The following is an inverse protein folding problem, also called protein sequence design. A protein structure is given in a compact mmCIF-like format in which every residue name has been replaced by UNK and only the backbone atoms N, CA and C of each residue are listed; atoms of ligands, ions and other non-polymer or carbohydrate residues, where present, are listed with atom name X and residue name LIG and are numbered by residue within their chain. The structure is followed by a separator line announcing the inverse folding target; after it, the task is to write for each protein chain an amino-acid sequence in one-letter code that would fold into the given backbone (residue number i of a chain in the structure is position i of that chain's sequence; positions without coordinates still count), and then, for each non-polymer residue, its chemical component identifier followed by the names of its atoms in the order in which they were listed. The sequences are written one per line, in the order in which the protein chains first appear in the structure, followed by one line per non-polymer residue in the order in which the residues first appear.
data_IF_069748008847
#
_entry.id   IF_069748008847
#
_cell.length_a   1.000
_cell.length_b   1.000
_cell.length_c   1.000
_cell.angle_alpha   90.00
_cell.angle_beta   90.00
_cell.angle_gamma   90.00
#
_symmetry.space_group_name_H-M   'P 1'
#
loop_
_entity.id
_entity.type
_entity.pdbx_description
1 polymer ?
#
# COMPACT_ATOMS: atom_id res chain seq x y z
N UNK A 1 -9.72 29.65 7.38
CA UNK A 1 -9.05 28.80 8.35
C UNK A 1 -10.12 27.60 8.90
N UNK A 2 -11.26 27.85 9.30
CA UNK A 2 -11.98 26.67 9.77
C UNK A 2 -11.89 25.62 8.65
N UNK A 3 -12.51 25.72 7.56
CA UNK A 3 -12.39 24.49 6.69
C UNK A 3 -11.10 23.86 6.28
N UNK A 4 -10.15 24.71 6.58
CA UNK A 4 -8.89 23.77 6.41
C UNK A 4 -8.01 22.75 7.67
N UNK A 5 -8.72 23.27 8.65
CA UNK A 5 -8.87 22.92 9.75
C UNK A 5 -9.24 21.48 9.94
N UNK A 6 -10.81 21.48 8.80
CA UNK A 6 -11.51 20.61 9.50
C UNK A 6 -10.88 19.37 8.66
N UNK A 7 -10.54 19.52 7.24
CA UNK A 7 -9.79 18.91 6.02
C UNK A 7 -8.43 18.40 6.69
N UNK A 8 -7.63 18.95 7.37
CA UNK A 8 -6.59 18.29 8.01
C UNK A 8 -7.04 17.58 8.77
N UNK A 9 -7.64 17.41 10.23
CA UNK A 9 -8.11 16.61 11.42
C UNK A 9 -8.97 15.20 10.63
N UNK A 10 -9.80 15.63 9.70
CA UNK A 10 -10.30 14.40 8.83
C UNK A 10 -9.12 13.26 8.23
N UNK A 11 -8.09 13.93 7.51
CA UNK A 11 -6.80 13.14 7.05
C UNK A 11 -5.57 12.47 8.31
N UNK A 12 -5.86 13.15 9.43
CA UNK A 12 -4.44 13.18 10.39
C UNK A 12 -5.64 11.80 11.24
N UNK A 13 -7.02 11.76 11.46
CA UNK A 13 -7.40 10.95 11.69
C UNK A 13 -7.56 9.17 11.21
N UNK A 14 -7.84 9.57 9.71
CA UNK A 14 -7.92 8.69 8.89
C UNK A 14 -7.02 7.47 8.78
N UNK A 15 -5.47 8.54 8.42
CA UNK A 15 -4.53 7.84 7.93
C UNK A 15 -4.03 6.57 8.72
N UNK A 16 -3.88 7.09 10.30
CA UNK A 16 -3.57 5.56 11.15
C UNK A 16 -4.06 4.28 11.22
N UNK A 17 -5.78 4.81 10.60
CA UNK A 17 -6.69 3.38 10.97
C UNK A 17 -6.56 2.84 10.06
N UNK A 18 -6.31 3.51 8.85
CA UNK A 18 -6.01 2.94 7.70
C UNK A 18 -4.74 2.30 7.56
N UNK A 19 -3.56 2.82 7.86
CA UNK A 19 -2.36 2.11 8.51
C UNK A 19 -2.11 0.91 9.10
N UNK A 20 -2.76 0.87 9.95
CA UNK A 20 -3.33 0.10 11.27
C UNK A 20 -3.97 -0.95 10.56
N UNK A 21 -5.54 -1.02 10.01
CA UNK A 21 -5.39 -1.70 9.38
C UNK A 21 -4.88 -2.97 7.79
N UNK A 22 -3.91 -1.70 6.89
CA UNK A 22 -3.64 -2.17 6.16
C UNK A 22 -2.21 -3.25 6.66
N UNK A 23 -1.57 -2.74 7.50
CA UNK A 23 -0.70 -3.79 8.14
C UNK A 23 -1.69 -4.86 8.88
N UNK A 24 -2.45 -5.02 9.48
CA UNK A 24 -3.01 -6.10 9.96
C UNK A 24 -3.70 -7.01 9.01
N UNK A 25 -3.95 -6.57 8.07
CA UNK A 25 -4.12 -7.37 6.73
C UNK A 25 -3.27 -8.53 6.41
N UNK A 26 -2.07 -8.05 6.33
CA UNK A 26 -0.81 -8.03 5.84
C UNK A 26 -0.47 -9.07 6.74
N UNK A 27 -0.22 -9.13 7.95
CA UNK A 27 0.36 -9.86 9.10
C UNK A 27 -0.92 -11.33 9.05
N UNK A 28 -2.14 -11.13 8.70
CA UNK A 28 -3.05 -12.15 8.59
C UNK A 28 -2.81 -13.05 7.51
N UNK A 29 -2.78 -12.34 6.24
CA UNK A 29 -2.18 -13.14 5.27
C UNK A 29 -0.72 -13.55 4.82
N UNK A 30 0.37 -12.76 5.69
CA UNK A 30 1.57 -13.18 5.30
C UNK A 30 2.11 -13.99 6.21
N UNK A 31 2.44 -15.44 6.15
CA UNK A 31 3.61 -16.25 7.06
C UNK A 31 4.70 -15.51 7.84
N UNK A 32 5.22 -15.47 9.22
CA UNK A 32 5.56 -14.60 9.67
C UNK A 32 7.13 -15.06 9.25
N UNK A 33 7.87 -15.94 8.49
CA UNK A 33 8.83 -16.68 7.53
C UNK A 33 9.31 -15.82 6.66
N UNK A 34 8.40 -14.92 6.03
CA UNK A 34 8.31 -13.89 4.63
C UNK A 34 7.72 -12.34 4.95
N UNK A 35 7.32 -12.24 6.56
CA UNK A 35 6.75 -10.87 6.50
C UNK A 35 7.86 -9.69 6.78
N UNK A 36 9.31 -10.18 6.91
CA UNK A 36 10.37 -9.34 6.92
C UNK A 36 10.41 -8.85 5.30
N UNK A 37 10.54 -9.77 4.65
CA UNK A 37 10.63 -9.73 3.02
C UNK A 37 9.65 -8.87 2.72
N UNK A 38 8.26 -8.90 2.83
CA UNK A 38 7.43 -8.07 2.37
C UNK A 38 6.92 -7.15 2.62
N UNK A 39 7.66 -6.75 3.90
CA UNK A 39 7.73 -5.08 4.59
C UNK A 39 8.47 -4.50 3.65
N UNK A 40 10.11 -5.27 3.80
CA UNK A 40 10.92 -4.66 3.42
C UNK A 40 10.54 -4.07 1.33
N UNK A 41 10.01 -4.91 0.60
CA UNK A 41 9.59 -4.79 -0.72
C UNK A 41 8.48 -3.43 -0.56
N UNK A 42 7.51 -3.94 0.11
CA UNK A 42 6.68 -2.70 0.48
C UNK A 42 6.92 -1.19 0.46
N UNK A 43 8.14 -1.37 1.54
CA UNK A 43 8.69 -0.14 1.99
C UNK A 43 9.56 0.34 0.59
N UNK A 44 10.37 -0.38 0.65
CA UNK A 44 10.90 0.24 -1.20
C UNK A 44 9.80 0.40 -2.52
N UNK A 45 8.89 -0.02 -2.29
CA UNK A 45 8.02 0.29 -3.41
C UNK A 45 7.28 2.11 -3.41
N UNK A 46 6.53 1.98 -2.03
CA UNK A 46 6.67 3.27 -1.38
C UNK A 46 7.48 4.47 -1.40
N UNK A 47 8.59 4.13 -0.57
CA UNK A 47 9.47 5.21 -0.58
C UNK A 47 10.53 5.26 -1.99
N UNK A 48 10.16 4.57 -3.27
CA UNK A 48 10.43 4.67 -4.06
C UNK A 48 9.67 5.30 -4.97
N UNK A 49 8.24 5.15 -4.99
CA UNK A 49 7.33 5.96 -5.92
C UNK A 49 7.56 7.32 -5.13
N UNK A 50 7.21 7.75 -4.09
CA UNK A 50 7.62 8.80 -4.05
C UNK A 50 8.05 10.00 -4.43
N UNK A 51 9.66 9.86 -4.82
CA UNK A 51 9.90 10.48 -5.41
C UNK A 51 9.70 10.83 -6.92
N UNK A 52 9.40 10.08 -7.47
CA UNK A 52 8.75 9.78 -9.00
C UNK A 52 7.10 11.04 -9.10
N UNK A 53 6.43 10.73 -7.60
CA UNK A 53 5.56 11.81 -7.25
C UNK A 53 5.80 12.88 -7.51
N UNK A 54 6.73 13.58 -6.27
CA UNK A 54 6.98 14.64 -6.59
C UNK A 54 8.30 15.36 -8.06
N UNK A 55 8.72 14.38 -8.44
CA UNK A 55 9.20 15.18 -9.67
C UNK A 55 8.11 15.12 -10.92
N UNK A 56 7.40 14.21 -10.56
CA UNK A 56 5.97 14.46 -11.85
C UNK A 56 5.29 15.71 -11.53
N UNK A 57 4.49 15.67 -9.95
CA UNK A 57 3.84 16.55 -9.61
C UNK A 57 4.44 18.56 -9.98
N UNK A 58 5.94 18.35 -9.77
CA UNK A 58 6.41 19.56 -9.84
C UNK A 58 6.96 19.59 -11.13
N UNK A 59 6.94 19.17 -11.86
CA UNK A 59 7.14 19.61 -13.44
C UNK A 59 5.84 19.89 -14.02
N UNK A 60 4.88 19.39 -13.59
CA UNK A 60 3.57 19.39 -14.33
C UNK A 60 3.54 21.36 -13.41
N UNK A 61 3.41 21.15 -12.03
CA UNK A 61 3.23 22.82 -11.51
C UNK A 61 4.21 23.27 -12.06
N UNK A 62 5.30 23.03 -12.67
CA UNK A 62 6.68 24.17 -13.20
C UNK A 62 6.04 24.45 -14.33
N UNK A 63 5.24 23.95 -15.39
CA UNK A 63 4.92 23.91 -16.80
C UNK A 63 3.24 24.78 -16.65
N UNK A 64 2.71 24.21 -16.01
CA UNK A 64 1.15 24.69 -16.24
C UNK A 64 0.59 25.58 -14.79
N UNK A 65 1.68 25.50 -13.63
CA UNK A 65 1.30 26.52 -12.25
C UNK A 65 0.75 25.28 -11.26
N UNK A 66 0.83 26.08 -10.17
CA UNK A 66 0.32 24.88 -9.39
C UNK A 66 -1.33 24.40 -9.19
N UNK A 67 -2.01 25.23 -9.52
CA UNK A 67 -3.27 24.85 -10.03
C UNK A 67 -3.86 23.57 -10.76
N UNK A 68 -3.44 23.79 -11.49
CA UNK A 68 -3.35 22.28 -12.57
C UNK A 68 -2.65 21.37 -11.66
N UNK A 69 -1.51 21.39 -11.29
CA UNK A 69 -0.75 20.39 -10.56
C UNK A 69 -2.17 19.62 -9.52
N UNK A 70 -2.33 20.41 -8.51
CA UNK A 70 -3.18 20.01 -7.98
C UNK A 70 -4.30 19.71 -8.03
N UNK A 71 -4.87 20.06 -9.26
CA UNK A 71 -6.32 19.54 -9.87
C UNK A 71 -5.73 17.87 -10.24
N UNK A 72 -4.75 17.77 -10.88
CA UNK A 72 -4.00 16.77 -11.65
C UNK A 72 -3.95 15.23 -10.59
N UNK A 73 -3.11 16.34 -9.25
CA UNK A 73 -2.77 14.99 -7.97
C UNK A 73 -4.31 14.55 -7.50
N UNK A 74 -5.45 14.89 -7.43
CA UNK A 74 -6.16 15.02 -6.66
C UNK A 74 -7.39 14.48 -7.61
N UNK A 75 -7.03 14.05 -8.96
CA UNK A 75 -7.64 13.47 -9.73
C UNK A 75 -7.26 11.79 -10.14
N UNK A 76 -5.68 11.51 -9.45
CA UNK A 76 -4.90 10.99 -9.78
C UNK A 76 -5.19 10.03 -8.41
N UNK A 77 -5.23 10.77 -7.42
CA UNK A 77 -5.45 10.10 -5.92
C UNK A 77 -6.89 9.18 -5.93
N UNK A 78 -7.85 10.12 -6.14
CA UNK A 78 -9.52 9.48 -6.50
C UNK A 78 -9.57 8.29 -7.62
N UNK A 79 -8.85 8.29 -8.89
CA UNK A 79 -8.61 7.10 -9.85
C UNK A 79 -7.71 6.17 -9.06
N UNK A 80 -6.39 6.00 -8.12
CA UNK A 80 -6.38 5.06 -7.31
C UNK A 80 -7.52 4.56 -6.13
N UNK A 81 -8.03 5.36 -5.82
CA UNK A 81 -8.61 4.65 -4.92
C UNK A 81 -10.19 3.89 -5.60
N UNK A 82 -10.43 4.09 -6.59
CA UNK A 82 -11.58 3.98 -7.62
C UNK A 82 -10.70 2.44 -8.01
N UNK A 83 -9.35 2.34 -8.65
CA UNK A 83 -8.74 1.43 -9.32
C UNK A 83 -8.48 0.21 -8.08
N UNK A 84 -8.41 0.46 -6.66
CA UNK A 84 -8.09 -0.42 -5.43
C UNK A 84 -10.03 -1.10 -5.67
N UNK A 85 -10.88 -0.22 -5.43
CA UNK A 85 -12.53 -0.91 -4.99
C UNK A 85 -12.90 -1.70 -6.40
N UNK A 86 -12.28 -1.74 -7.94
CA UNK A 86 -11.94 -2.31 -8.46
C UNK A 86 -11.30 -3.38 -8.87
N UNK A 87 -10.07 -3.37 -8.25
CA UNK A 87 -9.04 -4.47 -8.53
C UNK A 87 -9.19 -5.48 -7.52
N UNK A 88 -8.59 -6.83 -8.51
CA UNK A 88 -9.08 -8.06 -7.97
C UNK A 88 -8.15 -8.68 -6.64
N UNK A 89 -8.23 -7.66 -5.89
CA UNK A 89 -6.90 -7.86 -4.64
C UNK A 89 -7.71 -8.86 -3.97
N UNK A 90 -9.00 -8.92 -3.71
CA UNK A 90 -9.64 -9.96 -3.46
C UNK A 90 -9.36 -11.57 -3.83
N UNK A 91 -9.04 -11.39 -5.23
CA UNK A 91 -8.33 -12.95 -5.91
C UNK A 91 -7.29 -13.60 -5.37
N UNK A 92 -6.73 -12.97 -4.72
CA UNK A 92 -5.10 -13.06 -4.06
C UNK A 92 -5.48 -14.02 -3.35
N UNK A 93 -6.36 -13.98 -2.39
CA UNK A 93 -6.84 -14.58 -0.97
C UNK A 93 -6.82 -15.99 -0.97
N UNK A 94 -6.90 -16.90 -2.68
CA UNK A 94 -7.26 -17.99 -2.62
C UNK A 94 -5.84 -18.79 -2.74
N UNK A 95 -4.72 -18.15 -2.86
CA UNK A 95 -3.04 -19.04 -2.97
C UNK A 95 -2.38 -19.49 -1.83
N UNK A 96 -3.43 -19.30 -0.34
CA UNK A 96 -2.48 -19.47 0.73
C UNK A 96 -2.64 -20.60 0.85
N UNK A 97 -1.39 -21.00 0.70
CA UNK A 97 -0.11 -22.41 1.58
C UNK A 97 0.12 -23.65 0.85
N UNK A 98 0.54 -23.93 -0.65
CA UNK A 98 1.11 -24.98 -0.89
C UNK A 98 2.00 -25.35 0.47
N UNK A 99 1.40 -26.03 1.54
CA UNK A 99 2.36 -26.47 2.58
C UNK A 99 2.92 -27.59 1.93
N UNK A 100 4.21 -26.86 1.41
CA UNK A 100 5.48 -28.22 1.99
C UNK A 100 5.30 -28.73 3.02
N UNK A 101 4.95 -29.65 3.36
CA UNK A 101 4.73 -30.89 4.05
C UNK A 101 6.46 -30.67 4.49
N UNK A 102 6.94 -30.65 5.81
CA UNK A 102 7.91 -31.44 6.07
C UNK A 102 7.67 -32.94 5.23
N UNK A 103 9.26 -33.09 4.77
CA UNK A 103 9.07 -34.53 3.97
C UNK A 103 8.54 -35.79 4.74
N UNK A 104 8.11 -36.14 5.22
CA UNK A 104 7.70 -37.24 5.87
C UNK A 104 8.74 -38.61 6.03
N UNK A 105 9.69 -38.59 6.56
CA UNK A 105 10.37 -40.12 6.68
C UNK A 105 11.98 -40.26 5.74
N UNK A 106 12.56 -41.13 5.79
CA UNK A 106 12.32 -42.45 6.99
C UNK A 106 13.38 -42.82 7.59
N UNK A 107 13.16 -43.33 9.52
CA UNK A 107 14.34 -44.20 9.77
C UNK A 107 15.49 -43.13 10.28
N UNK A 108 14.73 -43.12 11.84
CA UNK A 108 15.82 -43.83 12.93
C UNK A 108 15.28 -44.50 14.02
N UNK A 109 14.92 -46.37 13.54
CA UNK A 109 14.98 -47.10 14.20
C UNK A 109 16.50 -47.10 14.79
N UNK A 110 16.96 -46.98 16.02
CA UNK A 110 17.93 -47.88 16.49
C UNK A 110 18.32 -47.20 18.05
#
# INVERSE_FOLDING_TARGET
AAALGASQLLGDIGFPIYSVHELTLRQSVTPPAILGRVNALWQMLIKGLLPMGALSGGAIAAAYGARTALIVSAAGAISANLWLIFSPVRKLRGLGYSHSAPAAGPDTAH
#
